data_IF_187909785680
#
_entry.id   IF_187909785680
#
_cell.length_a   1.000
_cell.length_b   1.000
_cell.length_c   1.000
_cell.angle_alpha   90.00
_cell.angle_beta   90.00
_cell.angle_gamma   90.00
#
_symmetry.space_group_name_H-M   'P 1'
#
loop_
_entity.id
_entity.type
_entity.pdbx_description
1 polymer ?
#
# COMPACT_ATOMS: atom_id res chain seq x y z
N UNK A 1 -12.56 5.21 15.13
CA UNK A 1 -11.23 4.00 14.54
C UNK A 1 -11.19 3.83 13.36
N UNK A 2 -10.46 4.28 12.67
CA UNK A 2 -10.47 4.09 10.74
C UNK A 2 -9.35 2.61 10.73
N UNK A 3 -8.57 2.40 11.96
CA UNK A 3 -7.55 1.42 11.87
C UNK A 3 -8.12 -0.25 11.42
N UNK A 4 -9.45 -0.57 12.68
CA UNK A 4 -10.31 -1.64 12.64
C UNK A 4 -11.14 -1.52 11.09
N UNK A 5 -11.76 -0.47 10.48
CA UNK A 5 -12.29 -0.23 9.31
C UNK A 5 -11.95 -1.06 8.34
N UNK A 6 -10.21 -0.26 7.70
CA UNK A 6 -9.52 -0.54 7.08
C UNK A 6 -9.11 -2.23 6.99
N UNK A 7 -8.86 -2.44 8.06
CA UNK A 7 -8.68 -4.31 8.20
C UNK A 7 -9.56 -4.62 7.50
N UNK A 8 -10.57 -4.52 8.29
CA UNK A 8 -12.10 -5.35 7.95
C UNK A 8 -12.54 -5.24 6.18
N UNK A 9 -12.43 -4.06 5.59
CA UNK A 9 -12.74 -3.95 4.73
C UNK A 9 -11.33 -4.42 3.76
N UNK A 10 -10.43 -4.21 4.24
CA UNK A 10 -9.01 -5.56 2.87
C UNK A 10 -9.70 -7.19 3.30
N UNK A 11 -10.23 -7.82 4.11
CA UNK A 11 -10.60 -9.15 4.17
C UNK A 11 -11.47 -9.58 2.88
N UNK A 12 -12.05 -8.64 2.35
CA UNK A 12 -12.68 -8.97 1.02
C UNK A 12 -12.63 -7.73 -0.09
N UNK A 13 -11.35 -7.58 -0.66
CA UNK A 13 -11.14 -6.29 -1.08
C UNK A 13 -12.09 -5.93 -2.35
N UNK A 14 -12.83 -7.33 -3.42
CA UNK A 14 -13.83 -6.65 -4.27
C UNK A 14 -13.29 -5.68 -5.06
N UNK A 15 -11.77 -6.58 -5.43
CA UNK A 15 -10.80 -5.77 -6.33
C UNK A 15 -10.41 -3.83 -6.31
N UNK A 16 -10.68 -4.11 -4.89
CA UNK A 16 -10.03 -2.70 -4.21
C UNK A 16 -8.91 -2.73 -3.13
N UNK A 17 -8.05 -3.24 -3.28
CA UNK A 17 -6.42 -3.54 -2.32
C UNK A 17 -5.97 -2.26 -2.14
N UNK A 18 -5.88 -1.74 -1.40
CA UNK A 18 -5.20 -1.14 -0.31
C UNK A 18 -3.65 -0.97 -0.48
N UNK A 19 -3.37 -0.73 -1.96
CA UNK A 19 -1.90 -0.31 -2.06
C UNK A 19 -1.16 0.38 -1.82
N UNK A 20 -0.33 0.45 -0.89
CA UNK A 20 0.70 1.48 -0.53
C UNK A 20 2.30 1.29 -1.18
N UNK A 21 3.13 2.48 -1.46
CA UNK A 21 3.89 2.61 -1.87
C UNK A 21 5.30 2.80 -1.12
N UNK A 22 6.11 2.05 -1.37
CA UNK A 22 7.32 2.45 -0.80
C UNK A 22 8.09 4.04 -0.38
N UNK A 23 8.62 4.40 0.32
CA UNK A 23 9.10 5.79 0.72
C UNK A 23 9.90 5.78 1.76
N UNK A 24 10.45 7.00 1.75
CA UNK A 24 11.45 7.43 3.07
C UNK A 24 10.49 7.83 4.37
N UNK A 25 9.46 8.62 3.98
CA UNK A 25 8.52 9.79 4.94
C UNK A 25 7.34 10.15 3.84
N UNK A 26 6.19 10.47 4.86
CA UNK A 26 5.47 10.80 4.00
C UNK A 26 5.02 12.18 3.50
N UNK A 27 6.34 13.06 3.88
CA UNK A 27 6.29 14.59 2.54
C UNK A 27 7.28 14.20 1.44
N UNK A 28 8.49 12.98 1.37
CA UNK A 28 8.56 12.89 -0.43
C UNK A 28 7.28 11.48 -0.85
N UNK A 29 6.07 11.15 -0.11
CA UNK A 29 5.26 10.54 -0.44
C UNK A 29 4.33 11.75 -1.13
N UNK A 30 3.55 12.32 -0.51
CA UNK A 30 2.89 13.88 -1.05
C UNK A 30 3.58 14.74 -2.12
N UNK A 31 5.31 14.70 -2.02
CA UNK A 31 5.75 15.27 -3.77
C UNK A 31 5.70 14.37 -4.75
N UNK A 32 5.56 13.58 -4.55
CA UNK A 32 5.33 12.46 -5.14
C UNK A 32 7.08 12.01 -6.11
N UNK A 33 8.01 12.11 -4.99
CA UNK A 33 9.54 11.72 -5.02
C UNK A 33 9.31 9.84 -4.82
N UNK A 34 8.61 9.16 -4.25
CA UNK A 34 8.66 7.65 -3.98
C UNK A 34 8.70 7.39 -5.35
N UNK A 35 9.51 5.74 -5.44
CA UNK A 35 9.59 4.59 -7.00
C UNK A 35 8.12 4.18 -6.85
N UNK A 36 7.85 4.11 -8.46
CA UNK A 36 6.95 3.52 -8.53
C UNK A 36 6.69 2.54 -7.98
N UNK A 37 5.37 1.71 -7.93
CA UNK A 37 5.03 0.36 -7.37
C UNK A 37 5.14 -0.62 -9.06
N UNK A 38 5.87 -1.02 -9.39
CA UNK A 38 6.05 -2.28 -10.34
C UNK A 38 5.38 -3.23 -10.24
N UNK A 39 5.03 -4.10 -11.95
CA UNK A 39 4.12 -4.60 -11.64
C UNK A 39 4.58 -6.14 -11.20
N UNK A 40 5.97 -6.81 -10.59
CA UNK A 40 6.43 -7.18 -10.18
C UNK A 40 6.21 -7.34 -8.66
N UNK A 41 5.52 -6.17 -8.21
CA UNK A 41 5.12 -5.78 -6.66
C UNK A 41 6.76 -5.16 -6.09
N UNK A 42 7.60 -4.54 -7.00
CA UNK A 42 8.67 -4.01 -5.92
C UNK A 42 8.07 -2.45 -5.90
N UNK A 43 8.51 -2.15 -4.46
CA UNK A 43 8.33 -0.60 -3.91
C UNK A 43 6.96 -0.50 -3.81
N UNK A 44 6.44 -1.65 -3.57
CA UNK A 44 4.59 -1.59 -3.07
C UNK A 44 4.47 -2.64 -1.97
N UNK A 45 3.43 -2.63 -1.48
CA UNK A 45 2.64 -3.57 -0.36
C UNK A 45 1.33 -2.93 -0.38
N UNK A 46 0.66 -4.80 -0.33
CA UNK A 46 -0.65 -4.50 0.38
C UNK A 46 -0.88 -4.43 2.30
N UNK A 47 -1.86 -3.31 2.43
CA UNK A 47 -2.53 -3.31 3.41
C UNK A 47 -3.43 -3.66 4.10
N UNK A 48 -3.21 -4.55 4.80
CA UNK A 48 -4.44 -5.37 5.73
C UNK A 48 -4.35 -7.42 5.40
N UNK A 49 -5.25 -7.85 5.15
CA UNK A 49 -5.48 -9.06 5.35
C UNK A 49 -4.17 -9.45 4.27
N UNK A 50 -4.57 -9.76 3.18
CA UNK A 50 -3.70 -10.27 1.73
C UNK A 50 -2.57 -9.49 1.86
N UNK A 51 -1.52 -8.75 2.98
CA UNK A 51 -0.15 -8.85 3.15
C UNK A 51 1.02 -9.26 2.65
N UNK A 52 0.71 -10.85 3.39
CA UNK A 52 1.62 -11.91 3.28
C UNK A 52 1.95 -12.45 1.88
N UNK A 53 1.19 -12.26 0.59
CA UNK A 53 1.18 -12.45 -0.17
C UNK A 53 1.94 -11.70 -1.43
N UNK A 54 1.77 -10.35 -0.23
CA UNK A 54 2.75 -8.89 -1.53
C UNK A 54 4.40 -9.21 -0.29
N UNK A 55 4.93 -9.48 0.73
CA UNK A 55 5.49 -9.49 1.70
C UNK A 55 6.71 -10.36 0.64
N UNK A 56 7.48 -10.29 -0.71
CA UNK A 56 8.96 -10.75 -0.92
C UNK A 56 9.67 -10.80 0.37
N UNK A 57 9.84 -11.50 0.82
CA UNK A 57 11.30 -11.68 2.26
C UNK A 57 11.80 -11.07 1.49
N UNK A 58 12.92 -9.87 1.28
CA UNK A 58 13.95 -9.20 0.67
C UNK A 58 14.90 -10.59 2.29
N UNK A 59 15.49 -11.31 1.68
CA UNK A 59 16.14 -12.68 2.96
C UNK A 59 17.14 -11.76 3.61
N UNK A 60 17.85 -10.42 3.26
CA UNK A 60 18.12 -9.53 3.85
C UNK A 60 18.25 -8.41 4.14
N UNK A 61 16.75 -7.98 5.03
CA UNK A 61 16.55 -6.71 5.01
C UNK A 61 16.13 -6.16 6.34
N UNK A 62 17.04 -5.95 7.25
CA UNK A 62 16.71 -5.49 8.39
C UNK A 62 16.33 -4.24 8.79
N UNK A 63 16.09 -3.38 7.55
CA UNK A 63 15.56 -2.18 7.41
C UNK A 63 13.90 -2.50 7.68
N UNK A 64 13.91 -1.38 8.68
CA UNK A 64 12.47 -0.76 8.69
C UNK A 64 11.71 -0.13 7.22
N UNK A 65 10.85 -0.97 6.64
CA UNK A 65 10.35 -0.13 5.15
C UNK A 65 9.17 0.46 5.77
N UNK A 66 9.00 1.83 4.99
CA UNK A 66 7.67 2.35 5.40
C UNK A 66 6.43 2.87 3.84
N UNK A 67 5.38 2.40 4.02
CA UNK A 67 4.67 2.41 2.97
C UNK A 67 3.31 3.45 3.48
N UNK A 68 2.95 4.36 2.23
CA UNK A 68 1.92 4.77 1.93
C UNK A 68 1.39 4.85 1.34
N UNK A 69 0.06 4.99 1.62
CA UNK A 69 -1.42 5.32 0.45
C UNK A 69 -2.08 6.58 1.01
N UNK A 70 -3.07 7.00 -0.21
CA UNK A 70 -4.34 7.54 0.22
C UNK A 70 -5.57 6.59 0.19
N UNK A 71 -6.29 7.07 0.97
CA UNK A 71 -7.45 6.73 1.51
C UNK A 71 -8.72 7.72 1.49
N UNK A 72 -10.06 6.81 0.51
CA UNK A 72 -11.15 7.81 0.73
C UNK A 72 -11.92 7.75 2.39
N UNK A 73 -12.49 8.32 2.41
CA UNK A 73 -13.48 8.54 3.48
C UNK A 73 -14.54 7.30 3.05
N UNK A 74 -14.86 6.97 2.21
CA UNK A 74 -16.39 6.00 2.12
C UNK A 74 -15.69 5.06 1.94
N UNK A 75 -16.45 3.46 2.55
CA UNK A 75 -16.27 2.68 1.96
C UNK A 75 -16.61 2.24 0.73
N UNK A 76 -15.73 1.64 -0.21
CA UNK A 76 -14.25 0.38 0.69
C UNK A 76 -12.94 1.09 0.65
N UNK A 77 -13.12 2.32 0.92
CA UNK A 77 -12.29 3.34 1.22
C UNK A 77 -10.30 3.23 0.82
N UNK A 78 -9.84 2.51 -0.36
CA UNK A 78 -9.48 2.60 -1.26
C UNK A 78 -9.51 3.50 -2.33
N UNK A 79 -8.16 4.03 -2.61
CA UNK A 79 -8.00 5.15 -3.52
C UNK A 79 -7.19 4.37 -4.64
N UNK A 80 -8.05 3.87 -6.21
CA UNK A 80 -7.36 3.42 -7.23
C UNK A 80 -6.61 4.34 -7.82
N UNK A 81 -6.33 6.24 -7.66
CA UNK A 81 -5.93 6.73 -8.02
C UNK A 81 -4.19 6.77 -8.10
N UNK A 82 -3.62 6.14 -7.47
CA UNK A 82 -2.11 5.97 -6.79
C UNK A 82 -2.01 4.80 -7.78
N UNK A 83 -3.06 3.35 -8.46
CA UNK A 83 -2.25 2.29 -9.42
C UNK A 83 -2.03 3.00 -10.68
N UNK A 84 -1.72 3.50 -11.03
CA UNK A 84 -1.14 4.19 -12.31
C UNK A 84 0.51 3.05 -12.97
N UNK A 85 -0.64 1.96 -12.84
CA UNK A 85 0.98 1.06 -13.82
C UNK A 85 0.77 1.76 -15.21
N UNK A 86 1.69 2.11 -15.62
CA UNK A 86 2.34 2.53 -17.07
C UNK A 86 3.62 1.67 -17.06
#
# INVERSE_FOLDING_TARGET
MHAVQYYKASINPRGCEFVGVECPDHRAFLSGECPFCHGDGRNCAVMGMNHEYYNRRLANSTLFRRFYLNTTILYPYCDNSQLNFR
#
